data_IF_667931959041
#
_entry.id   IF_667931959041
#
_cell.length_a   1.000
_cell.length_b   1.000
_cell.length_c   1.000
_cell.angle_alpha   90.00
_cell.angle_beta   90.00
_cell.angle_gamma   90.00
#
_symmetry.space_group_name_H-M   'P 1'
#
loop_
_entity.id
_entity.type
_entity.pdbx_description
1 polymer ?
#
# COMPACT_ATOMS: atom_id res chain seq x y z
N UNK A 1 -99.31 -82.68 62.91
CA UNK A 1 -98.63 -82.63 62.05
C UNK A 1 -97.35 -81.66 61.94
N UNK A 2 -96.33 -82.09 63.04
CA UNK A 2 -95.28 -81.59 63.68
C UNK A 2 -94.27 -80.90 62.59
N UNK A 3 -93.97 -79.99 62.08
CA UNK A 3 -93.07 -79.21 60.99
C UNK A 3 -91.77 -79.64 61.06
N UNK A 4 -91.28 -80.53 60.50
CA UNK A 4 -89.76 -80.60 60.56
C UNK A 4 -89.04 -79.38 60.30
N UNK A 5 -88.41 -79.11 61.09
CA UNK A 5 -87.95 -77.81 60.68
C UNK A 5 -86.37 -78.32 60.33
N UNK A 6 -85.91 -77.91 58.78
CA UNK A 6 -84.40 -77.87 58.03
C UNK A 6 -83.81 -77.58 58.64
N UNK A 7 -82.53 -77.79 59.21
CA UNK A 7 -81.39 -77.28 59.93
C UNK A 7 -80.20 -78.10 58.75
N UNK A 8 -79.24 -77.28 58.74
CA UNK A 8 -77.97 -77.37 57.52
C UNK A 8 -77.02 -77.22 58.71
N UNK A 9 -75.81 -78.31 58.35
CA UNK A 9 -75.04 -78.99 58.82
C UNK A 9 -73.45 -78.24 58.10
N UNK A 10 -72.88 -77.42 59.28
CA UNK A 10 -71.97 -76.39 58.52
C UNK A 10 -70.46 -76.76 59.37
N UNK A 11 -69.62 -76.90 58.12
CA UNK A 11 -67.97 -77.29 58.58
C UNK A 11 -67.40 -76.10 59.64
N UNK A 12 -66.28 -76.90 59.39
CA UNK A 12 -64.83 -75.52 60.07
C UNK A 12 -64.95 -73.87 59.63
N UNK A 13 -65.49 -74.20 58.25
CA UNK A 13 -64.97 -72.71 57.17
C UNK A 13 -66.23 -72.31 56.75
N UNK A 14 -67.73 -72.77 57.49
CA UNK A 14 -68.97 -72.34 57.33
C UNK A 14 -69.22 -72.60 55.92
N UNK A 15 -68.96 -73.80 55.13
CA UNK A 15 -69.67 -74.42 53.98
C UNK A 15 -70.60 -75.45 54.56
N UNK A 16 -71.36 -75.97 53.34
CA UNK A 16 -72.54 -76.76 53.77
C UNK A 16 -71.52 -78.49 54.33
N UNK A 17 -71.55 -78.84 55.47
CA UNK A 17 -70.62 -80.20 55.57
C UNK A 17 -71.31 -81.62 54.48
N UNK A 18 -69.58 -81.69 53.93
CA UNK A 18 -70.11 -83.36 53.06
C UNK A 18 -70.72 -83.93 53.68
N UNK A 19 -70.22 -84.37 55.02
CA UNK A 19 -70.01 -85.90 56.14
C UNK A 19 -71.03 -85.28 57.51
N UNK A 20 -71.39 -86.51 57.96
CA UNK A 20 -72.05 -86.01 59.58
C UNK A 20 -70.75 -85.47 60.41
N UNK A 21 -69.75 -86.21 60.29
CA UNK A 21 -69.07 -86.09 61.31
C UNK A 21 -68.22 -84.73 61.27
N UNK A 22 -68.04 -84.00 59.89
CA UNK A 22 -67.56 -82.65 59.89
C UNK A 22 -68.36 -81.42 60.28
N UNK A 23 -70.12 -81.57 60.68
CA UNK A 23 -70.90 -80.84 61.28
C UNK A 23 -70.15 -80.21 62.20
N UNK A 24 -69.80 -79.47 62.54
CA UNK A 24 -69.33 -77.85 63.80
C UNK A 24 -70.22 -77.68 64.23
N UNK A 25 -71.82 -77.12 63.64
CA UNK A 25 -72.62 -76.10 63.62
C UNK A 25 -73.51 -76.52 63.11
N UNK A 26 -74.89 -76.12 63.61
CA UNK A 26 -76.24 -76.29 62.56
C UNK A 26 -77.60 -74.96 63.14
N UNK A 27 -76.94 -74.41 61.46
CA UNK A 27 -78.35 -73.41 61.73
C UNK A 27 -79.56 -73.48 60.69
N UNK A 28 -80.47 -73.09 60.71
CA UNK A 28 -81.70 -72.92 60.03
C UNK A 28 -81.28 -72.61 58.92
N UNK A 29 -82.31 -73.49 57.71
CA UNK A 29 -81.98 -73.00 56.73
C UNK A 29 -82.32 -71.51 56.09
N UNK A 30 -83.22 -71.32 56.32
CA UNK A 30 -82.95 -69.66 56.46
C UNK A 30 -82.19 -68.66 56.61
N UNK A 31 -81.28 -68.62 58.24
CA UNK A 31 -80.32 -67.88 58.23
C UNK A 31 -79.09 -68.76 57.28
N UNK A 32 -78.54 -70.10 56.73
CA UNK A 32 -77.68 -70.26 56.04
C UNK A 32 -78.15 -68.98 54.50
N UNK A 33 -79.34 -69.76 54.06
CA UNK A 33 -79.43 -69.37 52.59
C UNK A 33 -79.62 -67.31 52.75
N UNK A 34 -79.76 -66.64 53.91
CA UNK A 34 -79.65 -65.32 54.00
C UNK A 34 -78.39 -64.84 54.18
N UNK A 35 -77.25 -65.93 54.84
CA UNK A 35 -75.93 -65.22 55.06
C UNK A 35 -75.26 -65.91 53.67
N UNK A 36 -75.82 -66.79 52.99
CA UNK A 36 -75.08 -66.63 51.44
C UNK A 36 -75.68 -66.05 50.36
N UNK A 37 -77.23 -65.63 50.62
CA UNK A 37 -77.27 -64.06 49.85
C UNK A 37 -76.10 -63.18 49.86
N UNK A 38 -75.82 -62.41 50.85
CA UNK A 38 -75.48 -61.24 51.71
C UNK A 38 -73.31 -61.46 50.97
N UNK A 39 -73.19 -62.87 51.25
CA UNK A 39 -72.22 -63.26 50.80
C UNK A 39 -71.57 -62.76 48.92
N UNK A 40 -72.85 -63.48 49.05
CA UNK A 40 -72.97 -63.33 46.97
C UNK A 40 -72.97 -61.68 46.54
N UNK A 41 -74.05 -61.04 47.39
CA UNK A 41 -73.95 -59.55 47.56
C UNK A 41 -72.50 -58.91 47.30
N UNK A 42 -71.68 -59.34 48.43
CA UNK A 42 -70.59 -58.88 48.78
C UNK A 42 -69.60 -59.19 47.78
N UNK A 43 -69.55 -60.45 47.41
CA UNK A 43 -68.51 -60.65 46.17
C UNK A 43 -68.58 -60.43 44.96
N UNK A 44 -70.45 -60.08 44.47
CA UNK A 44 -70.82 -59.59 43.11
C UNK A 44 -70.07 -57.66 43.09
N UNK A 45 -70.24 -57.16 44.71
CA UNK A 45 -69.83 -55.29 44.61
C UNK A 45 -68.36 -55.65 45.00
N UNK A 46 -67.53 -56.64 45.14
CA UNK A 46 -65.86 -56.28 45.29
C UNK A 46 -65.88 -56.28 43.77
N UNK A 47 -65.98 -57.85 42.99
CA UNK A 47 -66.12 -57.74 41.46
C UNK A 47 -66.65 -56.70 40.63
N UNK A 48 -67.38 -55.98 41.19
CA UNK A 48 -67.95 -54.83 40.34
C UNK A 48 -67.20 -53.31 40.32
N UNK A 49 -66.29 -53.07 41.62
CA UNK A 49 -65.25 -52.58 42.15
C UNK A 49 -63.94 -52.41 41.34
N UNK A 50 -63.78 -54.03 41.24
CA UNK A 50 -62.46 -54.56 40.56
C UNK A 50 -62.49 -54.02 39.13
N UNK A 51 -64.21 -54.38 38.31
CA UNK A 51 -64.44 -53.90 36.76
C UNK A 51 -64.19 -52.66 36.91
N UNK A 52 -64.43 -51.59 37.66
CA UNK A 52 -64.55 -50.16 37.58
C UNK A 52 -62.95 -49.84 37.90
N UNK A 53 -62.18 -50.46 38.79
CA UNK A 53 -60.63 -50.66 38.64
C UNK A 53 -60.26 -50.55 37.06
N UNK A 54 -60.62 -51.87 36.55
CA UNK A 54 -60.27 -52.45 35.35
C UNK A 54 -60.40 -51.29 34.27
N UNK A 55 -61.58 -50.94 33.70
CA UNK A 55 -62.09 -49.76 32.85
C UNK A 55 -61.19 -48.39 33.25
N UNK A 56 -61.11 -48.01 34.16
CA UNK A 56 -59.58 -46.93 34.74
C UNK A 56 -58.37 -47.23 34.09
N UNK A 57 -58.06 -48.06 34.32
CA UNK A 57 -56.51 -48.14 33.88
C UNK A 57 -56.45 -48.56 32.32
N UNK A 58 -57.60 -49.72 32.00
CA UNK A 58 -57.87 -49.10 30.02
C UNK A 58 -57.66 -48.26 29.44
N UNK A 59 -58.66 -47.22 30.08
CA UNK A 59 -58.38 -45.93 29.89
C UNK A 59 -57.30 -45.19 29.82
N UNK A 60 -56.33 -45.05 31.24
CA UNK A 60 -54.88 -44.56 31.19
C UNK A 60 -53.94 -45.33 30.39
N UNK A 61 -54.30 -46.66 29.59
CA UNK A 61 -53.21 -47.14 28.49
C UNK A 61 -53.42 -46.57 27.49
N UNK A 62 -54.75 -46.24 27.34
CA UNK A 62 -55.07 -45.82 25.84
C UNK A 62 -54.56 -44.36 25.48
N UNK A 63 -54.85 -43.66 26.72
CA UNK A 63 -54.38 -42.39 26.98
C UNK A 63 -52.45 -42.43 26.77
N UNK A 64 -51.66 -43.41 27.14
CA UNK A 64 -50.20 -43.30 27.01
C UNK A 64 -50.04 -43.88 25.87
N UNK A 65 -50.56 -44.98 25.03
CA UNK A 65 -50.79 -45.17 23.71
C UNK A 65 -50.46 -44.23 22.71
N UNK A 66 -51.82 -43.27 22.91
CA UNK A 66 -51.67 -42.18 21.94
C UNK A 66 -50.43 -41.16 22.09
N UNK A 67 -50.27 -40.63 23.75
CA UNK A 67 -48.86 -39.71 23.77
C UNK A 67 -47.39 -40.81 23.39
N UNK A 68 -47.77 -41.90 23.22
CA UNK A 68 -46.13 -42.80 22.72
C UNK A 68 -46.64 -42.06 21.11
N UNK A 69 -47.73 -42.62 20.42
CA UNK A 69 -47.96 -42.37 18.72
C UNK A 69 -47.68 -40.56 18.47
N UNK A 70 -47.91 -39.41 19.55
CA UNK A 70 -47.54 -38.42 19.31
C UNK A 70 -45.98 -37.94 19.42
N UNK A 71 -45.19 -38.49 20.42
CA UNK A 71 -43.79 -38.57 20.57
C UNK A 71 -43.00 -39.15 19.36
N UNK A 72 -43.56 -40.74 19.00
CA UNK A 72 -42.93 -41.16 17.94
C UNK A 72 -42.64 -39.72 16.16
N UNK A 73 -43.67 -39.37 16.37
CA UNK A 73 -44.22 -38.37 15.26
C UNK A 73 -43.44 -37.37 15.42
N UNK A 74 -42.93 -37.14 16.77
CA UNK A 74 -42.06 -35.60 17.34
C UNK A 74 -40.73 -36.12 16.79
N UNK A 75 -39.98 -37.30 16.89
CA UNK A 75 -38.97 -37.75 16.84
C UNK A 75 -38.34 -37.69 15.27
N UNK A 76 -39.24 -38.48 14.19
CA UNK A 76 -39.32 -38.35 13.08
C UNK A 76 -39.03 -36.93 12.27
N UNK A 77 -40.29 -36.30 13.39
CA UNK A 77 -39.39 -34.35 12.68
C UNK A 77 -38.57 -34.16 13.16
N UNK A 78 -38.00 -34.30 13.84
CA UNK A 78 -36.37 -34.05 14.43
C UNK A 78 -35.31 -34.71 13.64
N UNK A 79 -35.61 -35.87 13.01
CA UNK A 79 -34.84 -36.22 12.51
C UNK A 79 -34.74 -36.24 11.20
N UNK A 80 -35.70 -35.71 10.61
CA UNK A 80 -35.81 -34.95 9.31
C UNK A 80 -34.74 -33.53 9.35
N UNK A 81 -35.36 -32.75 10.53
CA UNK A 81 -34.60 -31.58 10.61
C UNK A 81 -33.47 -31.38 10.65
N UNK A 82 -33.05 -32.35 11.57
CA UNK A 82 -31.12 -33.07 11.57
C UNK A 82 -30.79 -33.37 10.34
N UNK A 83 -31.26 -34.00 9.51
CA UNK A 83 -31.11 -34.45 8.15
C UNK A 83 -30.67 -32.82 6.96
N UNK A 84 -31.55 -32.16 7.00
CA UNK A 84 -31.99 -30.68 6.61
C UNK A 84 -30.83 -29.79 6.89
N UNK A 85 -30.48 -29.95 8.34
CA UNK A 85 -29.29 -29.32 8.95
C UNK A 85 -28.07 -29.50 8.45
N UNK A 86 -27.55 -31.26 8.38
CA UNK A 86 -26.59 -31.80 8.04
C UNK A 86 -26.82 -31.33 7.01
N UNK A 87 -27.22 -31.84 5.46
CA UNK A 87 -27.32 -31.19 4.51
C UNK A 87 -27.09 -30.03 4.10
N UNK A 88 -27.49 -28.98 4.84
CA UNK A 88 -27.10 -27.70 4.73
C UNK A 88 -26.19 -26.85 5.53
N UNK A 89 -25.07 -27.65 6.33
CA UNK A 89 -23.71 -27.71 6.95
C UNK A 89 -22.93 -28.10 5.71
N UNK A 90 -23.07 -28.99 4.84
CA UNK A 90 -22.60 -29.84 4.10
C UNK A 90 -22.32 -28.99 2.68
N UNK A 91 -23.49 -28.19 2.21
CA UNK A 91 -23.90 -27.57 1.44
C UNK A 91 -22.96 -26.06 1.80
N UNK A 92 -22.68 -26.18 3.05
CA UNK A 92 -22.20 -24.77 3.46
C UNK A 92 -20.73 -24.49 2.88
N UNK A 93 -19.81 -24.07 2.49
CA UNK A 93 -18.14 -24.22 2.29
C UNK A 93 -17.81 -23.82 3.65
N UNK A 94 -17.49 -24.38 4.75
CA UNK A 94 -16.95 -24.34 5.72
C UNK A 94 -15.19 -24.06 5.70
N UNK A 95 -14.77 -23.22 6.22
CA UNK A 95 -13.30 -22.75 5.68
C UNK A 95 -13.22 -22.73 7.65
N UNK A 96 -12.04 -23.55 7.85
CA UNK A 96 -11.28 -23.63 9.41
C UNK A 96 -10.74 -22.42 9.19
N UNK A 97 -10.22 -21.68 10.26
CA UNK A 97 -8.84 -21.40 10.61
C UNK A 97 -7.80 -22.00 11.49
N UNK A 98 -6.83 -22.15 11.08
CA UNK A 98 -5.46 -22.99 11.92
C UNK A 98 -5.40 -21.77 12.69
N UNK A 99 -4.44 -22.58 13.80
CA UNK A 99 -3.83 -21.54 15.01
C UNK A 99 -3.00 -20.90 14.55
N UNK A 100 -2.26 -21.08 13.29
CA UNK A 100 -1.29 -20.04 12.97
C UNK A 100 -2.16 -18.55 12.16
N UNK A 101 -3.20 -19.05 11.71
CA UNK A 101 -3.97 -18.26 11.20
C UNK A 101 -4.15 -18.72 9.91
N UNK A 102 -3.50 -19.53 9.19
CA UNK A 102 -3.88 -20.02 7.96
C UNK A 102 -5.66 -20.27 7.95
N UNK A 103 -5.68 -20.51 6.67
CA UNK A 103 -7.17 -21.27 6.18
C UNK A 103 -6.75 -22.66 5.96
N UNK A 104 -7.37 -23.18 6.01
CA UNK A 104 -7.65 -24.54 5.92
C UNK A 104 -9.26 -24.75 5.35
N UNK A 105 -9.00 -25.47 3.91
CA UNK A 105 -9.87 -25.81 3.05
C UNK A 105 -10.45 -27.18 3.18
N UNK A 106 -11.88 -27.20 3.65
CA UNK A 106 -12.69 -28.28 3.50
C UNK A 106 -12.53 -28.73 2.16
N UNK A 107 -12.27 -30.14 2.01
CA UNK A 107 -12.27 -30.88 0.64
C UNK A 107 -13.54 -30.93 0.61
N UNK A 108 -14.45 -30.78 -0.28
CA UNK A 108 -15.90 -31.04 -0.73
C UNK A 108 -16.86 -30.07 -1.81
N UNK A 109 -16.27 -28.93 -1.92
CA UNK A 109 -16.98 -27.75 -2.84
C UNK A 109 -16.75 -27.47 -4.07
N UNK A 110 -17.02 -27.90 -5.24
CA UNK A 110 -16.63 -27.40 -6.18
C UNK A 110 -16.80 -25.84 -6.72
N UNK A 111 -16.93 -24.77 -5.91
CA UNK A 111 -16.91 -23.28 -5.73
C UNK A 111 -15.83 -22.86 -4.75
N UNK A 112 -15.23 -23.84 -3.81
CA UNK A 112 -14.42 -23.16 -2.58
C UNK A 112 -12.87 -23.02 -3.52
N UNK A 113 -12.81 -23.45 -4.73
CA UNK A 113 -11.37 -23.64 -5.69
C UNK A 113 -10.92 -22.33 -6.16
N UNK A 114 -12.15 -22.00 -6.25
CA UNK A 114 -12.33 -20.55 -6.75
C UNK A 114 -12.03 -19.22 -6.15
N UNK A 115 -12.06 -19.32 -4.78
CA UNK A 115 -12.00 -18.11 -3.57
C UNK A 115 -10.75 -18.03 -2.92
N UNK A 116 -9.94 -19.84 -2.88
CA UNK A 116 -8.81 -19.57 -1.98
C UNK A 116 -7.99 -19.58 -3.85
N UNK A 117 -7.77 -20.12 -4.39
CA UNK A 117 -6.96 -19.75 -5.40
C UNK A 117 -7.09 -18.16 -6.43
N UNK A 118 -7.95 -17.35 -6.12
CA UNK A 118 -8.53 -16.32 -6.55
C UNK A 118 -7.44 -14.98 -5.57
N UNK A 119 -7.45 -15.35 -4.01
CA UNK A 119 -7.30 -14.46 -2.83
C UNK A 119 -5.34 -15.15 -3.05
N UNK A 120 -4.97 -16.63 -3.17
CA UNK A 120 -3.47 -16.58 -3.57
C UNK A 120 -2.69 -15.93 -4.74
N UNK A 121 -3.79 -15.75 -5.85
CA UNK A 121 -3.30 -14.86 -7.12
C UNK A 121 -2.95 -13.70 -6.85
N UNK A 122 -4.19 -12.85 -6.05
CA UNK A 122 -4.54 -11.68 -5.58
C UNK A 122 -3.00 -11.01 -4.70
N UNK A 123 -2.84 -12.33 -3.85
CA UNK A 123 -1.48 -11.93 -2.51
C UNK A 123 -0.30 -12.39 -3.38
N UNK A 124 -0.28 -12.90 -4.47
CA UNK A 124 0.93 -12.35 -5.58
C UNK A 124 1.52 -11.25 -6.18
N UNK A 125 -0.09 -10.92 -6.79
CA UNK A 125 -0.22 -9.94 -7.56
C UNK A 125 0.42 -8.49 -6.49
N UNK A 126 -0.19 -8.35 -4.82
CA UNK A 126 0.41 -7.49 -4.10
C UNK A 126 1.88 -7.57 -3.91
N UNK A 127 2.63 -8.73 -3.70
CA UNK A 127 4.13 -9.18 -3.37
C UNK A 127 4.88 -8.21 -4.89
N UNK A 128 3.90 -8.90 -6.05
CA UNK A 128 4.84 -8.37 -7.14
C UNK A 128 5.05 -6.73 -7.52
N UNK A 129 3.32 -6.00 -6.80
CA UNK A 129 3.34 -4.27 -6.91
C UNK A 129 3.95 -3.63 -5.85
N UNK A 130 4.18 -4.26 -4.80
CA UNK A 130 5.03 -4.14 -3.56
C UNK A 130 6.67 -4.09 -3.76
N UNK A 131 7.02 -4.72 -4.71
CA UNK A 131 8.05 -4.48 -5.36
C UNK A 131 8.41 -3.95 -6.45
N UNK A 132 7.96 -3.95 -7.35
CA UNK A 132 7.69 -3.32 -8.64
C UNK A 132 7.62 -1.56 -7.69
N UNK A 133 6.61 -1.10 -6.91
CA UNK A 133 6.72 -0.18 -5.77
C UNK A 133 8.12 0.38 -5.14
N UNK A 134 8.83 -0.53 -4.85
CA UNK A 134 9.96 -0.16 -4.38
C UNK A 134 10.89 0.00 -5.12
N UNK A 135 11.27 -0.86 -6.58
CA UNK A 135 11.79 -0.31 -7.90
C UNK A 135 11.78 0.98 -7.85
N UNK A 136 10.24 1.51 -8.37
CA UNK A 136 10.27 3.09 -8.84
C UNK A 136 10.57 3.83 -7.80
N UNK A 137 10.54 3.73 -6.35
CA UNK A 137 10.39 4.79 -5.64
C UNK A 137 12.41 5.02 -5.09
N UNK A 138 13.32 3.67 -5.38
CA UNK A 138 14.42 3.79 -5.78
C UNK A 138 14.72 4.12 -7.01
N UNK A 139 14.04 4.42 -8.09
CA UNK A 139 14.49 5.56 -9.02
C UNK A 139 14.06 6.82 -8.94
N UNK A 140 13.25 7.01 -8.38
CA UNK A 140 12.70 8.60 -8.15
C UNK A 140 13.77 9.01 -7.31
N UNK A 141 13.72 8.08 -6.30
CA UNK A 141 15.09 8.56 -5.17
C UNK A 141 16.38 9.08 -6.09
N UNK A 142 17.12 8.58 -6.74
CA UNK A 142 18.43 8.26 -7.84
C UNK A 142 17.97 9.67 -8.58
N UNK A 143 17.04 9.38 -9.63
CA UNK A 143 16.50 10.92 -10.02
C UNK A 143 16.26 12.01 -9.67
N UNK A 144 15.70 12.17 -8.12
CA UNK A 144 15.77 13.10 -7.43
C UNK A 144 17.26 14.10 -6.99
N UNK A 145 18.12 13.02 -6.66
CA UNK A 145 19.64 13.27 -6.39
C UNK A 145 20.42 13.97 -7.81
N UNK A 146 20.27 13.35 -9.00
CA UNK A 146 20.44 13.77 -10.23
C UNK A 146 19.98 14.78 -10.29
N UNK A 147 18.49 15.24 -10.08
CA UNK A 147 18.35 16.78 -10.70
C UNK A 147 18.74 17.89 -9.68
N UNK A 148 19.03 17.62 -8.30
CA UNK A 148 19.87 17.92 -7.69
C UNK A 148 21.23 18.71 -7.74
N UNK A 149 21.79 17.22 -8.35
CA UNK A 149 23.21 17.75 -8.99
C UNK A 149 23.29 18.66 -10.08
N UNK A 150 22.36 18.51 -10.98
CA UNK A 150 22.56 19.61 -12.40
C UNK A 150 22.00 20.46 -11.92
N UNK A 151 20.97 20.76 -11.00
CA UNK A 151 20.61 22.24 -10.46
C UNK A 151 21.97 23.09 -10.19
N UNK A 152 22.67 22.75 -9.20
CA UNK A 152 23.91 22.84 -8.68
C UNK A 152 24.79 23.57 -9.65
N UNK A 153 25.11 21.91 -10.88
CA UNK A 153 26.19 22.56 -12.10
C UNK A 153 25.34 23.51 -12.71
N UNK A 154 24.05 23.56 -12.93
CA UNK A 154 23.75 24.86 -13.86
C UNK A 154 23.92 26.39 -13.35
N UNK A 155 23.98 26.18 -12.16
CA UNK A 155 23.67 27.76 -10.94
C UNK A 155 25.68 28.06 -11.08
N UNK A 156 26.39 26.94 -11.42
CA UNK A 156 27.88 27.39 -11.53
C UNK A 156 27.94 27.61 -13.22
N UNK A 157 27.89 26.79 -13.58
CA UNK A 157 27.83 27.40 -15.54
C UNK A 157 27.05 28.77 -15.66
N UNK A 158 26.01 29.02 -15.02
CA UNK A 158 25.49 30.47 -14.84
C UNK A 158 26.36 31.65 -14.77
N UNK A 159 27.51 31.23 -13.29
CA UNK A 159 28.22 32.03 -12.62
C UNK A 159 29.22 32.05 -13.51
N UNK A 160 29.90 30.91 -13.98
CA UNK A 160 31.18 31.12 -15.07
C UNK A 160 30.53 31.50 -16.51
N UNK A 161 29.34 32.25 -16.96
CA UNK A 161 29.23 32.67 -18.33
C UNK A 161 28.87 34.06 -17.73
N UNK A 162 28.42 34.51 -16.26
CA UNK A 162 28.70 35.76 -16.25
C UNK A 162 29.68 36.71 -15.98
N UNK A 163 31.06 35.49 -15.45
CA UNK A 163 32.31 35.87 -16.01
C UNK A 163 33.30 36.08 -16.78
N UNK A 164 32.65 35.22 -17.94
CA UNK A 164 33.40 35.17 -19.11
C UNK A 164 32.54 36.68 -20.14
N UNK A 165 31.74 36.63 -19.25
CA UNK A 165 30.61 38.18 -20.51
C UNK A 165 31.74 39.02 -19.70
N UNK A 166 32.10 39.46 -18.30
CA UNK A 166 32.60 40.29 -17.95
C UNK A 166 34.03 40.62 -18.30
N UNK A 167 34.78 39.51 -18.46
CA UNK A 167 35.89 39.18 -19.16
C UNK A 167 36.16 39.41 -20.91
N UNK A 168 35.44 39.55 -21.57
CA UNK A 168 34.80 39.77 -22.75
C UNK A 168 34.92 41.63 -23.22
N UNK A 169 33.91 41.68 -22.44
CA UNK A 169 33.65 43.31 -22.16
C UNK A 169 35.26 44.10 -22.12
N UNK A 170 35.71 43.49 -21.09
CA UNK A 170 37.57 44.10 -21.00
C UNK A 170 37.77 43.93 -21.74
N UNK A 171 38.07 42.86 -22.62
CA UNK A 171 38.90 42.36 -23.68
C UNK A 171 38.35 43.57 -25.10
N UNK A 172 37.16 43.44 -25.00
CA UNK A 172 37.06 44.64 -25.80
C UNK A 172 37.41 45.95 -25.80
N UNK A 173 37.54 46.31 -24.44
CA UNK A 173 37.97 47.70 -24.09
C UNK A 173 39.26 47.85 -24.35
N UNK A 174 40.08 46.57 -24.08
CA UNK A 174 41.50 46.49 -24.29
C UNK A 174 41.94 46.63 -25.80
N UNK A 175 41.08 45.78 -26.93
CA UNK A 175 41.06 46.02 -28.04
C UNK A 175 41.00 47.21 -28.74
N UNK A 176 40.22 48.06 -28.15
CA UNK A 176 39.50 49.01 -28.64
C UNK A 176 40.72 49.87 -28.86
N UNK A 177 41.44 50.01 -26.99
CA UNK A 177 42.15 51.14 -26.94
C UNK A 177 43.82 50.68 -27.37
N UNK A 178 43.96 49.56 -27.75
CA UNK A 178 45.65 48.81 -28.78
C UNK A 178 45.18 49.53 -29.99
N UNK A 179 43.92 49.53 -30.27
CA UNK A 179 43.63 50.20 -31.87
C UNK A 179 43.81 51.87 -31.99
N UNK A 180 43.80 52.44 -30.32
CA UNK A 180 43.86 53.53 -30.72
C UNK A 180 45.37 53.87 -30.94
N UNK A 181 45.89 53.09 -29.80
CA UNK A 181 47.37 53.43 -29.86
C UNK A 181 48.09 53.10 -30.74
N UNK A 182 47.67 52.11 -31.45
CA UNK A 182 47.98 51.56 -33.13
C UNK A 182 48.01 52.66 -33.57
N UNK A 183 47.13 53.35 -34.18
CA UNK A 183 46.68 54.22 -34.43
C UNK A 183 47.43 55.28 -34.81
N UNK A 184 47.59 55.76 -33.37
CA UNK A 184 48.34 57.05 -32.83
C UNK A 184 50.20 56.74 -33.22
N UNK A 185 50.58 55.62 -32.93
CA UNK A 185 51.97 55.15 -33.66
C UNK A 185 52.21 55.25 -34.87
N UNK A 186 50.95 54.78 -35.78
CA UNK A 186 51.22 54.80 -36.70
C UNK A 186 51.38 56.24 -37.54
N UNK A 187 50.71 57.39 -36.98
CA UNK A 187 50.57 58.76 -37.52
C UNK A 187 51.59 59.38 -36.85
N UNK A 188 52.40 59.11 -35.78
CA UNK A 188 53.38 59.41 -35.27
C UNK A 188 54.52 58.79 -36.19
N UNK A 189 54.76 57.89 -36.49
CA UNK A 189 55.68 57.55 -37.58
C UNK A 189 55.37 58.25 -38.63
N UNK A 190 54.64 58.36 -39.28
CA UNK A 190 54.13 58.94 -40.16
C UNK A 190 55.08 60.55 -40.01
N UNK A 191 54.30 60.98 -39.41
CA UNK A 191 54.75 62.35 -39.13
C UNK A 191 56.82 62.52 -39.01
N UNK A 192 57.02 61.95 -38.09
CA UNK A 192 58.13 61.72 -37.49
C UNK A 192 59.49 61.07 -39.90
N UNK A 193 58.42 60.36 -40.43
CA UNK A 193 59.22 60.36 -41.69
C UNK A 193 58.78 61.29 -42.22
N UNK A 194 58.23 62.63 -42.57
CA UNK A 194 58.10 63.57 -42.76
C UNK A 194 58.93 64.90 -42.51
N UNK A 195 59.55 64.38 -41.60
CA UNK A 195 61.34 65.38 -40.65
C UNK A 195 62.32 65.21 -42.11
N UNK A 196 62.17 66.13 -42.40
CA UNK A 196 63.12 66.75 -44.00
C UNK A 196 64.70 66.38 -43.34
N UNK A 197 65.62 66.02 -44.36
CA UNK A 197 66.93 65.58 -44.16
C UNK A 197 67.89 66.72 -44.82
N UNK A 198 68.82 67.16 -43.71
CA UNK A 198 69.71 67.87 -43.99
C UNK A 198 70.38 68.31 -45.69
N UNK A 199 70.24 69.06 -46.10
CA UNK A 199 70.68 69.11 -47.69
C UNK A 199 72.08 69.46 -47.54
N UNK A 200 72.52 70.64 -46.43
CA UNK A 200 73.43 71.56 -46.25
C UNK A 200 74.20 70.83 -45.46
N UNK A 201 75.59 70.73 -46.51
CA UNK A 201 77.05 70.16 -44.93
C UNK A 201 77.33 71.43 -43.95
N UNK A 202 77.71 71.21 -42.54
CA UNK A 202 78.19 71.90 -41.57
C UNK A 202 77.19 72.69 -40.85
N UNK A 203 75.41 72.59 -41.36
CA UNK A 203 74.56 73.66 -40.65
C UNK A 203 73.24 72.55 -40.01
N UNK A 204 73.21 73.06 -38.77
CA UNK A 204 72.03 72.85 -38.17
C UNK A 204 70.76 73.03 -39.13
N UNK A 205 70.11 71.88 -38.87
CA UNK A 205 68.39 71.94 -39.46
C UNK A 205 67.38 71.70 -38.42
N UNK A 206 66.33 72.34 -38.35
CA UNK A 206 65.60 71.88 -37.28
C UNK A 206 64.40 72.04 -38.46
N UNK A 207 63.45 70.61 -38.22
CA UNK A 207 62.06 70.30 -39.13
C UNK A 207 61.14 70.20 -38.18
N UNK A 208 60.27 70.20 -38.63
CA UNK A 208 58.29 69.89 -38.28
C UNK A 208 57.80 69.34 -39.27
N UNK A 209 57.27 68.35 -39.01
CA UNK A 209 56.32 67.81 -39.95
C UNK A 209 55.19 67.17 -39.13
N UNK A 210 53.95 67.00 -40.31
CA UNK A 210 52.60 67.01 -39.31
C UNK A 210 52.06 65.20 -40.35
N UNK A 211 51.96 64.34 -39.34
CA UNK A 211 51.59 63.23 -39.82
C UNK A 211 50.23 62.78 -39.34
N UNK A 212 49.48 61.76 -40.30
CA UNK A 212 48.12 61.68 -39.80
C UNK A 212 47.69 59.92 -40.63
N UNK A 213 46.81 59.05 -39.73
CA UNK A 213 46.61 57.58 -40.04
C UNK A 213 45.57 57.35 -39.38
N UNK A 214 44.27 56.82 -40.24
CA UNK A 214 43.20 56.67 -40.00
C UNK A 214 42.49 58.60 -39.60
N UNK A 215 42.08 58.20 -38.39
CA UNK A 215 41.37 59.40 -37.51
C UNK A 215 42.09 60.15 -36.51
N UNK A 216 43.40 59.64 -36.88
CA UNK A 216 44.20 60.28 -35.70
C UNK A 216 45.43 61.08 -36.24
N UNK A 217 46.00 62.55 -35.49
CA UNK A 217 46.95 63.16 -36.40
C UNK A 217 48.47 63.04 -35.47
N UNK A 218 49.34 63.61 -35.38
CA UNK A 218 50.42 63.74 -35.24
C UNK A 218 51.40 64.82 -35.55
N UNK A 219 51.97 65.19 -34.50
CA UNK A 219 53.13 66.52 -34.62
C UNK A 219 54.53 66.29 -34.70
N UNK A 220 55.41 65.81 -35.66
CA UNK A 220 56.66 65.69 -35.51
C UNK A 220 57.65 66.95 -35.47
N UNK A 221 58.29 66.78 -34.03
CA UNK A 221 59.71 67.78 -34.62
C UNK A 221 61.21 67.27 -34.57
N UNK A 222 62.36 67.41 -34.99
CA UNK A 222 63.42 67.17 -35.32
C UNK A 222 64.25 68.07 -35.69
N UNK A 223 64.82 67.73 -35.61
CA UNK A 223 66.84 67.94 -36.03
C UNK A 223 67.84 67.59 -36.21
N UNK A 224 68.32 67.95 -37.39
CA UNK A 224 69.53 67.45 -38.63
C UNK A 224 71.02 67.50 -38.15
N UNK A 225 71.91 67.33 -38.21
CA UNK A 225 73.38 68.00 -38.18
C UNK A 225 74.24 66.94 -39.71
N UNK A 226 74.66 67.50 -41.06
CA UNK A 226 75.50 66.81 -41.24
C UNK A 226 76.62 67.42 -41.56
N UNK A 227 77.55 66.52 -40.84
CA UNK A 227 78.90 66.81 -40.40
C UNK A 227 79.67 66.70 -41.76
N UNK A 228 79.32 66.14 -42.78
CA UNK A 228 80.07 66.07 -44.43
C UNK A 228 79.19 65.76 -45.01
N UNK A 229 79.51 65.56 -46.57
CA UNK A 229 79.56 65.40 -47.82
C UNK A 229 78.52 63.35 -47.27
N UNK A 230 79.25 62.70 -46.99
CA UNK A 230 78.84 61.48 -46.37
C UNK A 230 78.63 61.25 -44.72
N UNK A 231 78.33 61.78 -44.65
CA UNK A 231 77.68 61.75 -42.61
C UNK A 231 76.76 62.80 -42.48
N UNK A 232 75.46 62.15 -41.83
CA UNK A 232 74.46 62.94 -41.35
C UNK A 232 74.10 61.84 -40.15
N UNK A 233 73.19 63.02 -39.53
CA UNK A 233 72.72 62.38 -38.17
C UNK A 233 71.31 62.95 -37.92
N UNK A 234 70.12 62.66 -37.80
CA UNK A 234 68.85 63.24 -36.97
C UNK A 234 68.17 62.88 -35.39
N UNK A 235 68.05 63.38 -35.34
CA UNK A 235 67.12 63.12 -34.27
C UNK A 235 65.32 63.46 -34.39
N UNK A 236 64.22 62.77 -33.70
CA UNK A 236 63.18 63.52 -33.98
C UNK A 236 61.88 63.05 -32.68
N UNK A 237 61.32 63.67 -32.60
CA UNK A 237 60.21 63.73 -31.44
C UNK A 237 59.02 63.93 -32.17
N UNK A 238 57.55 62.93 -32.11
CA UNK A 238 56.58 63.07 -32.58
C UNK A 238 55.71 63.24 -31.27
N UNK A 239 54.22 63.98 -31.08
CA UNK A 239 53.08 63.74 -30.06
C UNK A 239 52.16 63.31 -30.93
N UNK A 240 51.59 62.66 -30.26
CA UNK A 240 49.60 62.41 -30.99
C UNK A 240 48.98 62.48 -29.24
N UNK A 241 47.95 62.65 -29.23
CA UNK A 241 47.11 63.03 -27.98
C UNK A 241 47.25 62.19 -26.90
N UNK A 242 48.19 63.13 -26.11
CA UNK A 242 49.35 62.44 -24.66
C UNK A 242 50.15 61.45 -25.05
N UNK A 243 50.63 60.68 -25.80
CA UNK A 243 51.75 60.10 -26.68
C UNK A 243 52.95 60.40 -27.05
N UNK A 244 54.09 60.35 -26.75
CA UNK A 244 54.92 60.51 -27.21
C UNK A 244 56.02 59.76 -27.70
N UNK A 245 56.47 59.75 -28.81
CA UNK A 245 57.63 58.90 -29.15
C UNK A 245 58.96 59.43 -30.23
N UNK A 246 59.74 58.81 -29.99
CA UNK A 246 61.22 59.62 -30.97
C UNK A 246 61.51 58.60 -31.75
N UNK A 247 62.62 59.00 -32.53
CA UNK A 247 63.96 57.99 -33.25
C UNK A 247 65.08 58.94 -33.10
N UNK A 248 66.32 58.25 -33.55
CA UNK A 248 67.46 58.67 -33.71
C UNK A 248 68.31 57.94 -34.72
N UNK A 249 68.32 58.39 -35.93
CA UNK A 249 69.26 57.59 -37.09
C UNK A 249 70.71 58.43 -37.55
N UNK A 250 71.55 57.96 -38.20
CA UNK A 250 72.69 57.98 -38.41
C UNK A 250 72.75 57.67 -39.98
N UNK A 251 73.36 58.42 -40.65
CA UNK A 251 73.52 58.07 -42.87
C UNK A 251 74.73 57.93 -43.02
N UNK A 252 75.53 57.11 -43.56
CA UNK A 252 76.88 56.90 -43.97
C UNK A 252 76.74 57.05 -45.71
N UNK A 253 76.70 57.82 -46.45
CA UNK A 253 77.08 57.68 -48.04
C UNK A 253 78.73 57.66 -48.76
N UNK A 254 78.78 56.64 -49.18
CA UNK A 254 80.65 56.29 -50.02
C UNK A 254 79.93 55.89 -51.33
#
# INVERSE_FOLDING_TARGET
>A
MEKAEANVGLDEYGNVAVTPNEIKERVSLQRYLAWESANSTIVANELEAQKGKLDAQKGELEAQKKNLGELTTRTDKIDAAAAATAAKVESRTLVGVSSDGTLTRAEGAKNTISVNDGLVALSGRTDRIDAAVGAIDGRVTRNTQSIEKNSKAIAANTRTLQQHSARLDSQQRQINENHKEMKRAAAQSAALTGLFQPYSVGKFNATAAVGGYSDQQALAVGVGYRFNEQTAAKAGVAFSDGDASWNVGVNFEF
#
